data_IF_631473109024
#
_entry.id   IF_631473109024
#
_cell.length_a   1.000
_cell.length_b   1.000
_cell.length_c   1.000
_cell.angle_alpha   90.00
_cell.angle_beta   90.00
_cell.angle_gamma   90.00
#
_symmetry.space_group_name_H-M   'P 1'
#
loop_
_entity.id
_entity.type
_entity.pdbx_description
1 polymer ?
#
# COMPACT_ATOMS: atom_id res chain seq x y z
N UNK A 1 -4.78 -4.77 -0.64
CA UNK A 1 -4.81 -3.87 0.72
C UNK A 1 -6.25 -3.81 1.58
N UNK A 2 -6.89 -4.96 0.76
CA UNK A 2 -8.25 -5.37 1.77
C UNK A 2 -8.27 -6.05 3.06
N UNK A 3 -6.67 -6.91 3.28
CA UNK A 3 -6.15 -7.27 4.89
C UNK A 3 -6.47 -6.31 5.86
N UNK A 4 -6.66 -4.93 5.63
CA UNK A 4 -6.27 -4.18 6.32
C UNK A 4 -7.74 -3.29 6.47
N UNK A 5 -8.13 -3.23 7.70
CA UNK A 5 -9.16 -1.71 8.19
C UNK A 5 -8.93 -0.31 7.99
N UNK A 6 -7.83 -0.27 8.19
CA UNK A 6 -7.12 1.46 8.67
C UNK A 6 -5.71 1.17 8.56
N UNK A 7 -5.34 2.06 7.97
CA UNK A 7 -3.83 2.36 7.26
C UNK A 7 -3.71 3.76 8.07
N UNK A 8 -2.35 3.79 8.99
CA UNK A 8 -2.13 5.37 9.31
C UNK A 8 -0.57 5.60 9.34
N UNK A 9 -0.32 6.80 8.44
CA UNK A 9 1.27 7.59 8.61
C UNK A 9 1.58 8.56 9.36
N UNK A 10 2.72 8.44 10.34
CA UNK A 10 3.37 9.26 11.39
C UNK A 10 4.70 9.62 10.37
N UNK A 11 4.68 11.07 10.92
CA UNK A 11 6.33 12.16 11.17
C UNK A 11 6.40 11.59 12.57
N UNK A 12 7.16 11.34 13.05
CA UNK A 12 7.96 11.83 14.88
C UNK A 12 6.60 11.75 15.35
N UNK A 13 5.89 10.85 15.53
CA UNK A 13 4.24 10.51 15.93
C UNK A 13 3.41 11.71 15.96
N UNK A 14 3.62 12.22 15.47
CA UNK A 14 2.20 13.31 14.51
C UNK A 14 1.84 12.46 13.37
N UNK A 15 0.64 12.33 13.60
CA UNK A 15 -0.46 11.78 12.37
C UNK A 15 -0.34 12.69 11.28
N UNK A 16 -0.02 11.94 10.04
CA UNK A 16 0.34 12.57 8.90
C UNK A 16 -1.01 12.84 7.93
N UNK A 17 -1.88 11.23 7.91
CA UNK A 17 -2.73 10.80 7.28
C UNK A 17 -3.33 9.19 8.01
N UNK A 18 -4.32 9.38 7.80
CA UNK A 18 -4.90 8.00 8.40
C UNK A 18 -6.14 8.05 7.31
N UNK A 19 -6.01 6.52 6.37
CA UNK A 19 -6.94 5.87 5.71
C UNK A 19 -7.54 4.45 6.19
N UNK A 20 -8.99 5.21 6.30
CA UNK A 20 -9.89 3.90 6.32
C UNK A 20 -10.04 3.24 5.10
N UNK A 21 -10.53 2.05 5.83
CA UNK A 21 -10.79 1.21 4.22
C UNK A 21 -9.47 1.05 3.01
N UNK A 22 -8.63 1.09 3.59
CA UNK A 22 -7.78 1.09 2.25
C UNK A 22 -7.87 0.51 0.94
N UNK A 23 -7.98 -0.58 0.87
CA UNK A 23 -8.56 -1.98 0.03
C UNK A 23 -10.05 -0.82 -1.41
N UNK A 24 -10.41 -0.36 -0.51
CA UNK A 24 -11.61 0.33 -1.09
C UNK A 24 -10.83 1.19 -1.57
N UNK A 25 -10.09 2.14 -1.51
CA UNK A 25 -9.99 3.39 -1.48
C UNK A 25 -9.08 3.30 -2.70
N UNK A 26 -7.72 2.44 -2.13
CA UNK A 26 -6.66 2.16 -3.54
C UNK A 26 -7.24 1.63 -4.58
N UNK A 27 -8.16 0.65 -4.81
CA UNK A 27 -9.25 0.06 -5.88
C UNK A 27 -9.71 1.18 -6.33
N UNK A 28 -10.65 1.70 -6.54
CA UNK A 28 -11.02 3.02 -6.39
C UNK A 28 -10.53 4.10 -7.16
N UNK A 29 -9.27 4.55 -6.44
CA UNK A 29 -8.11 5.26 -7.16
C UNK A 29 -7.56 4.87 -8.15
N UNK A 30 -6.99 3.47 -7.98
CA UNK A 30 -6.29 2.70 -8.95
C UNK A 30 -7.24 2.50 -10.78
N UNK A 31 -8.47 2.05 -9.89
CA UNK A 31 -9.13 2.32 -11.50
C UNK A 31 -9.45 3.55 -12.38
N UNK A 32 -9.38 5.16 -12.04
CA UNK A 32 -9.47 5.85 -12.29
C UNK A 32 -8.24 6.60 -12.74
N UNK A 33 -6.63 6.35 -12.23
CA UNK A 33 -5.53 6.73 -12.40
C UNK A 33 -4.56 5.75 -13.29
N UNK A 34 -4.89 4.49 -12.77
CA UNK A 34 -3.99 3.81 -13.72
C UNK A 34 -4.41 3.13 -14.98
N UNK A 35 -3.14 3.04 -15.68
CA UNK A 35 -3.67 2.69 -17.58
C UNK A 35 -3.49 1.44 -17.53
N UNK A 36 -4.59 1.64 -18.45
CA UNK A 36 -4.88 0.08 -18.91
C UNK A 36 -3.91 -1.03 -18.75
N UNK A 37 -2.68 -0.71 -19.38
CA UNK A 37 -1.37 -1.84 -19.42
C UNK A 37 -0.76 -1.51 -17.76
N UNK A 38 -1.21 -0.97 -16.56
CA UNK A 38 -0.98 -1.25 -15.28
C UNK A 38 -0.69 -2.54 -14.94
N UNK A 39 -1.83 -3.35 -15.70
CA UNK A 39 -2.24 -4.93 -15.25
C UNK A 39 -1.07 -5.69 -15.65
N UNK A 40 -0.66 -5.23 -16.57
CA UNK A 40 0.65 -5.93 -17.05
C UNK A 40 1.68 -5.72 -16.97
N UNK A 41 2.11 -4.59 -16.37
CA UNK A 41 3.86 -4.43 -15.71
C UNK A 41 3.65 -4.08 -14.44
N UNK A 42 3.56 -2.91 -13.94
CA UNK A 42 4.15 -2.72 -12.49
C UNK A 42 2.95 -3.19 -11.16
N UNK A 43 1.59 -3.43 -11.93
CA UNK A 43 0.48 -3.84 -10.83
C UNK A 43 0.78 -5.41 -10.66
N UNK A 44 1.39 -5.95 -11.75
CA UNK A 44 1.43 -7.30 -11.32
C UNK A 44 2.68 -7.83 -9.53
N UNK A 45 3.50 -6.47 -9.24
CA UNK A 45 4.03 -7.10 -8.30
C UNK A 45 3.02 -6.25 -6.92
N UNK A 46 2.06 -5.87 -7.45
CA UNK A 46 1.11 -4.94 -6.28
C UNK A 46 -0.05 -5.82 -6.20
N UNK A 47 -0.09 -7.73 -7.05
CA UNK A 47 -1.59 -8.30 -6.98
C UNK A 47 -2.58 -7.57 -7.92
N UNK A 48 -2.35 -6.41 -8.69
CA UNK A 48 -3.18 -6.05 -9.62
C UNK A 48 -3.46 -6.27 -11.24
N UNK A 49 -4.25 -7.52 -11.30
CA UNK A 49 -4.74 -8.14 -12.23
C UNK A 49 -6.18 -7.76 -12.60
N UNK A 50 -6.25 -6.72 -14.06
CA UNK A 50 -7.58 -6.71 -14.06
C UNK A 50 -8.66 -7.45 -14.35
N UNK A 51 -9.82 -7.52 -14.17
CA UNK A 51 -10.68 -8.18 -14.25
C UNK A 51 -11.78 -8.14 -15.30
N UNK A 52 -11.84 -9.36 -15.76
CA UNK A 52 -12.64 -9.26 -17.12
C UNK A 52 -14.25 -9.33 -16.69
N UNK A 53 -14.60 -9.60 -15.74
CA UNK A 53 -15.72 -9.84 -15.39
C UNK A 53 -15.96 -9.31 -13.65
N UNK A 54 -17.27 -9.18 -13.09
CA UNK A 54 -18.14 -8.68 -12.35
C UNK A 54 -18.22 -10.18 -10.95
N UNK A 55 -17.85 -10.75 -11.46
CA UNK A 55 -17.98 -12.19 -10.83
C UNK A 55 -16.49 -12.88 -10.15
N UNK A 56 -16.52 -13.64 -9.46
CA UNK A 56 -15.81 -14.85 -8.28
C UNK A 56 -15.48 -15.85 -9.13
N UNK A 57 -15.77 -16.44 -10.18
CA UNK A 57 -15.45 -17.61 -11.04
C UNK A 57 -14.41 -17.37 -12.03
N UNK A 58 -13.23 -18.23 -11.95
CA UNK A 58 -12.67 -18.29 -12.67
C UNK A 58 -12.54 -18.45 -14.26
N UNK A 59 -13.59 -19.60 -14.59
CA UNK A 59 -13.80 -19.19 -15.93
C UNK A 59 -14.30 -18.16 -17.12
N UNK A 60 -15.19 -17.18 -16.04
CA UNK A 60 -15.60 -15.82 -16.27
C UNK A 60 -14.55 -14.68 -16.56
N UNK A 61 -13.42 -14.69 -15.27
CA UNK A 61 -12.49 -13.90 -14.27
C UNK A 61 -11.36 -14.01 -14.32
N UNK A 62 -10.56 -13.12 -15.73
CA UNK A 62 -9.51 -13.75 -15.66
C UNK A 62 -8.30 -13.17 -14.84
N UNK A 63 -8.82 -12.37 -14.40
CA UNK A 63 -8.30 -11.17 -12.92
C UNK A 63 -8.14 -11.91 -11.84
N UNK A 64 -9.61 -12.48 -11.60
CA UNK A 64 -9.89 -13.21 -10.33
C UNK A 64 -9.26 -14.34 -10.67
N UNK A 65 -9.16 -15.50 -11.55
CA UNK A 65 -8.11 -16.83 -11.62
C UNK A 65 -6.81 -16.14 -11.36
N UNK A 66 -6.15 -15.58 -12.03
CA UNK A 66 -4.57 -15.10 -12.13
C UNK A 66 -4.64 -14.53 -10.36
N UNK A 67 -5.20 -14.13 -10.32
CA UNK A 67 -4.78 -13.59 -8.08
C UNK A 67 -5.05 -15.26 -7.32
N UNK A 68 -6.16 -15.91 -7.54
CA UNK A 68 -6.98 -16.87 -7.40
C UNK A 68 -5.29 -18.11 -6.97
N UNK A 69 -5.36 -18.30 -8.41
CA UNK A 69 -3.56 -19.07 -8.70
C UNK A 69 -2.70 -18.91 -8.06
N UNK A 70 -1.81 -17.68 -7.89
CA UNK A 70 -0.75 -17.13 -7.38
C UNK A 70 -1.28 -17.07 -5.40
N UNK A 71 -2.15 -17.30 -5.02
CA UNK A 71 -2.45 -16.77 -3.71
C UNK A 71 -2.56 -18.49 -3.04
N UNK A 72 -3.45 -18.99 -3.82
CA UNK A 72 -3.52 -20.27 -3.65
C UNK A 72 -2.62 -21.54 -4.85
N UNK A 73 -1.82 -21.60 -4.31
CA UNK A 73 -0.75 -22.64 -5.08
C UNK A 73 -1.08 -24.22 -5.33
N UNK A 74 -1.74 -24.39 -3.73
CA UNK A 74 -2.31 -25.98 -3.20
C UNK A 74 -3.50 -25.72 -2.58
N UNK A 75 -4.11 -26.62 -2.67
CA UNK A 75 -5.70 -26.51 -1.83
C UNK A 75 -5.32 -27.32 -0.90
N UNK A 76 -4.34 -28.12 -0.62
CA UNK A 76 -3.93 -29.15 0.94
C UNK A 76 -2.65 -28.69 1.27
N UNK A 77 -1.90 -27.46 1.33
CA UNK A 77 -0.86 -27.65 1.71
C UNK A 77 -0.71 -25.85 1.48
N UNK A 78 -0.04 -25.55 2.97
CA UNK A 78 -0.01 -23.80 3.17
C UNK A 78 0.99 -23.18 2.45
N UNK A 79 -0.58 -22.27 1.54
CA UNK A 79 0.39 -21.09 0.05
C UNK A 79 1.02 -19.80 1.01
N UNK A 80 2.47 -19.93 0.65
CA UNK A 80 2.84 -18.60 1.01
C UNK A 80 2.74 -17.51 -0.27
N UNK A 81 2.40 -16.33 -0.37
CA UNK A 81 2.96 -14.84 -1.00
C UNK A 81 3.69 -14.09 -0.79
N UNK A 82 3.79 -13.36 -1.77
CA UNK A 82 4.72 -11.55 -1.69
C UNK A 82 3.95 -10.79 -2.40
N UNK A 83 3.76 -9.82 -2.00
CA UNK A 83 3.66 -8.44 -2.83
C UNK A 83 4.86 -7.25 -2.10
N UNK A 84 4.41 -6.25 -3.41
CA UNK A 84 4.82 -4.45 -2.76
C UNK A 84 3.77 -3.64 -3.13
N UNK A 85 3.42 -2.71 -2.30
CA UNK A 85 2.64 -1.83 -2.73
C UNK A 85 3.38 -0.40 -2.60
N UNK A 86 3.33 0.17 -3.65
CA UNK A 86 3.94 1.90 -3.33
C UNK A 86 3.22 2.38 -2.41
N UNK A 87 3.70 3.24 -1.28
CA UNK A 87 3.39 4.06 -0.34
C UNK A 87 2.38 5.34 -1.09
N UNK A 88 2.82 5.79 -2.33
CA UNK A 88 2.28 6.83 -2.96
C UNK A 88 0.63 6.16 -3.71
N UNK A 89 0.46 4.84 -3.44
CA UNK A 89 -0.90 4.19 -3.63
C UNK A 89 -1.46 4.28 -2.56
N UNK A 90 -1.23 4.58 -1.40
CA UNK A 90 -2.06 4.49 -0.28
C UNK A 90 -2.07 5.33 0.19
N UNK A 91 -0.88 6.66 0.34
CA UNK A 91 -0.97 7.88 0.88
C UNK A 91 -0.92 9.09 0.06
N UNK A 92 -1.66 9.82 0.23
CA UNK A 92 -1.57 11.00 -0.81
C UNK A 92 -0.47 12.09 -0.54
N UNK A 93 0.13 12.24 1.06
CA UNK A 93 1.46 12.34 1.36
C UNK A 93 2.40 11.85 0.70
N UNK A 94 3.08 10.46 0.59
CA UNK A 94 3.64 9.85 -0.34
C UNK A 94 3.62 9.77 -1.79
N UNK A 95 2.39 10.70 -2.18
CA UNK A 95 2.12 10.86 -3.75
C UNK A 95 2.18 12.49 -3.92
N UNK A 96 1.88 13.57 -3.15
CA UNK A 96 2.33 14.53 -3.53
C UNK A 96 3.35 15.44 -3.18
N UNK A 97 3.96 14.81 -1.81
CA UNK A 97 5.28 15.40 -0.88
C UNK A 97 6.69 14.90 -1.53
N UNK A 98 7.43 15.81 -2.56
CA UNK A 98 8.14 14.95 -2.91
C UNK A 98 9.83 16.09 -2.28
N UNK A 99 9.59 16.68 -1.07
CA UNK A 99 11.02 17.04 -0.69
C UNK A 99 11.32 16.14 0.67
N UNK A 100 12.32 16.52 0.64
CA UNK A 100 13.54 15.95 1.89
C UNK A 100 12.53 16.02 3.35
N UNK A 101 12.33 14.92 3.52
CA UNK A 101 12.26 14.61 4.89
C UNK A 101 13.13 14.47 5.85
N UNK A 102 13.72 15.53 6.63
CA UNK A 102 15.45 15.68 7.54
C UNK A 102 14.64 15.48 8.90
N UNK A 103 15.06 14.41 9.51
CA UNK A 103 15.89 14.04 10.65
C UNK A 103 13.84 14.01 11.51
N UNK A 104 13.09 13.56 10.69
CA UNK A 104 11.95 12.97 11.36
C UNK A 104 11.57 11.76 11.10
N UNK A 105 11.04 11.05 11.81
CA UNK A 105 11.14 9.51 11.88
C UNK A 105 9.43 8.95 11.73
N UNK A 106 10.05 8.30 10.34
CA UNK A 106 8.91 7.64 9.53
C UNK A 106 8.11 6.10 10.59
N UNK A 107 6.68 6.39 10.65
CA UNK A 107 6.17 5.22 10.97
C UNK A 107 5.03 4.60 10.57
N UNK A 108 4.50 3.68 10.40
CA UNK A 108 3.32 2.81 9.99
C UNK A 108 2.81 2.15 10.30
N UNK A 109 1.69 2.44 10.73
CA UNK A 109 0.45 1.42 11.78
C UNK A 109 -0.38 0.88 10.18
N UNK A 110 -0.93 -0.34 10.34
CA UNK A 110 -1.39 -1.60 9.76
C UNK A 110 -2.55 -2.00 10.53
N UNK A 111 -3.96 -1.51 10.72
CA UNK A 111 -4.71 -2.62 11.08
C UNK A 111 -5.06 -3.50 10.53
N UNK A 112 -5.50 -4.79 11.07
CA UNK A 112 -5.54 -5.32 9.84
C UNK A 112 -6.94 -6.25 10.65
N UNK A 113 -7.67 -6.20 9.40
CA UNK A 113 -9.25 -6.88 9.81
C UNK A 113 -9.29 -8.23 10.26
N UNK A 114 -10.54 -8.42 11.02
CA UNK A 114 -10.80 -10.43 11.17
C UNK A 114 -10.75 -11.00 9.82
N UNK A 115 -10.18 -12.19 10.37
CA UNK A 115 -10.11 -13.28 8.89
C UNK A 115 -11.74 -13.06 8.09
N UNK A 116 -12.75 -12.94 8.94
CA UNK A 116 -13.64 -13.62 7.79
C UNK A 116 -14.05 -12.12 6.93
N UNK A 117 -13.48 -11.15 7.24
CA UNK A 117 -13.60 -9.69 6.62
C UNK A 117 -12.45 -9.34 5.42
N UNK A 118 -11.26 -10.35 5.79
CA UNK A 118 -10.11 -9.96 4.80
C UNK A 118 -10.20 -11.54 3.75
N UNK A 119 -10.92 -12.34 3.79
CA UNK A 119 -10.81 -13.17 2.99
C UNK A 119 -12.37 -13.20 1.97
N UNK A 120 -12.14 -13.66 0.65
CA UNK A 120 -13.35 -14.20 0.06
C UNK A 120 -13.57 -15.29 -0.23
N UNK A 121 -14.37 -15.65 0.49
CA UNK A 121 -14.39 -17.52 0.23
C UNK A 121 -15.64 -18.31 -0.01
N UNK A 122 -16.17 -18.98 -0.50
CA UNK A 122 -17.37 -19.67 -0.60
C UNK A 122 -17.96 -20.30 1.19
N UNK A 123 -19.39 -20.01 0.96
CA UNK A 123 -19.76 -20.05 2.19
C UNK A 123 -20.06 -21.13 2.60
N UNK A 124 -19.53 -22.21 2.01
CA UNK A 124 -19.46 -23.96 2.85
C UNK A 124 -17.63 -24.02 3.22
N UNK A 125 -17.06 -23.13 2.48
CA UNK A 125 -15.46 -23.24 2.59
C UNK A 125 -15.20 -22.93 4.64
N UNK A 126 -13.95 -24.12 4.71
CA UNK A 126 -13.56 -23.89 6.36
C UNK A 126 -13.12 -22.70 6.51
N UNK A 127 -12.90 -22.37 7.95
CA UNK A 127 -12.12 -21.09 8.15
C UNK A 127 -11.05 -20.83 7.17
N UNK A 128 -10.84 -20.06 6.92
CA UNK A 128 -9.24 -19.54 6.88
C UNK A 128 -8.36 -18.54 8.12
N UNK A 129 -6.84 -18.43 7.58
CA UNK A 129 -6.51 -17.58 8.14
C UNK A 129 -5.03 -16.96 7.53
N UNK A 130 -5.36 -15.74 7.46
CA UNK A 130 -3.79 -14.68 6.95
C UNK A 130 -2.53 -14.98 7.42
N UNK A 131 -1.37 -15.14 7.78
CA UNK A 131 -0.89 -14.71 8.46
C UNK A 131 0.45 -13.71 7.97
N UNK A 132 0.79 -12.95 8.51
CA UNK A 132 1.75 -11.85 7.86
C UNK A 132 3.16 -12.29 8.55
N UNK A 133 3.73 -13.06 7.84
CA UNK A 133 5.06 -13.79 8.27
C UNK A 133 6.19 -12.19 8.03
N UNK A 134 6.35 -11.07 7.15
CA UNK A 134 7.02 -10.43 6.90
C UNK A 134 6.64 -9.23 6.04
N UNK A 135 7.22 -8.08 7.04
CA UNK A 135 6.77 -6.82 6.55
C UNK A 135 7.98 -5.79 6.73
N UNK A 136 8.59 -5.56 5.27
CA UNK A 136 9.18 -4.55 5.49
C UNK A 136 8.91 -3.14 4.14
N UNK A 137 9.53 -1.84 4.97
CA UNK A 137 9.31 -0.71 4.02
C UNK A 137 10.64 -0.26 3.63
N UNK A 138 10.87 0.18 2.52
CA UNK A 138 11.71 0.48 1.97
C UNK A 138 11.83 1.67 1.30
N UNK A 139 12.37 2.65 1.77
CA UNK A 139 12.49 4.02 1.50
C UNK A 139 13.65 4.53 0.91
N UNK A 140 13.43 5.77 0.03
CA UNK A 140 14.71 6.11 -0.68
C UNK A 140 15.59 7.31 0.65
N UNK A 141 17.12 6.88 0.38
CA UNK A 141 17.46 7.90 1.34
C UNK A 141 18.12 8.57 0.26
N UNK A 142 18.27 9.92 0.55
CA UNK A 142 18.99 11.18 -0.38
C UNK A 142 20.19 11.38 0.77
N UNK A 143 21.55 11.61 0.50
CA UNK A 143 23.22 11.88 1.33
C UNK A 143 23.19 13.54 0.11
N UNK A 144 22.72 14.22 0.50
CA UNK A 144 22.86 15.64 0.09
C UNK A 144 24.29 15.77 0.07
N UNK A 145 24.97 17.04 -0.89
CA UNK A 145 26.41 17.62 -0.83
C UNK A 145 26.49 18.53 0.21
N UNK A 146 27.66 18.49 1.31
CA UNK A 146 27.53 19.29 2.41
C UNK A 146 27.35 20.80 2.10
N UNK A 147 27.58 21.56 1.02
CA UNK A 147 26.80 22.59 0.80
C UNK A 147 24.91 22.38 0.82
N UNK A 148 24.84 21.51 0.49
CA UNK A 148 22.91 21.39 0.52
C UNK A 148 22.56 21.05 2.11
N UNK A 149 23.54 20.04 2.78
CA UNK A 149 23.61 20.17 4.30
C UNK A 149 23.31 20.99 5.08
N UNK A 150 24.34 21.85 5.26
CA UNK A 150 25.00 23.55 5.63
C UNK A 150 23.29 24.38 5.45
N UNK A 151 22.81 24.64 4.27
CA UNK A 151 21.28 25.27 4.24
C UNK A 151 20.23 24.47 4.75
N UNK A 152 20.66 23.12 4.48
CA UNK A 152 19.23 22.47 5.32
C UNK A 152 19.17 22.89 6.84
N UNK A 153 20.68 22.93 7.71
CA UNK A 153 20.73 23.17 9.02
C UNK A 153 20.29 24.56 9.21
N UNK A 154 21.31 25.23 8.78
CA UNK A 154 20.59 27.05 8.14
C UNK A 154 19.23 27.23 8.56
N UNK A 155 18.28 26.43 7.51
CA UNK A 155 16.97 26.80 8.01
C UNK A 155 16.24 26.21 8.67
N UNK A 156 16.70 24.69 9.24
CA UNK A 156 16.03 24.36 10.83
C UNK A 156 16.84 25.38 11.54
N UNK A 157 17.60 26.09 11.67
CA UNK A 157 18.26 26.85 12.80
C UNK A 157 17.36 27.97 13.23
N UNK A 158 17.34 28.70 11.97
CA UNK A 158 16.46 30.28 11.16
C UNK A 158 14.44 29.89 11.98
N UNK A 159 14.38 28.76 12.32
CA UNK A 159 13.39 28.10 12.55
C UNK A 159 11.72 28.70 11.85
N UNK A 160 12.45 28.70 10.46
CA UNK A 160 11.22 28.89 9.41
C UNK A 160 10.39 27.65 9.23
N UNK A 161 9.07 28.05 9.48
CA UNK A 161 7.91 26.81 9.36
C UNK A 161 8.05 26.46 7.60
N UNK A 162 8.46 25.03 7.74
CA UNK A 162 8.56 24.52 6.17
C UNK A 162 6.91 24.11 5.59
N UNK A 163 6.28 24.94 4.85
CA UNK A 163 4.78 24.46 4.58
C UNK A 163 5.15 23.26 3.73
N UNK A 164 4.31 22.28 4.08
CA UNK A 164 3.80 20.94 3.34
C UNK A 164 2.27 20.71 3.30
N UNK A 165 2.25 20.60 2.10
CA UNK A 165 0.86 20.79 1.26
C UNK A 165 0.96 19.40 0.63
N UNK A 166 -0.23 18.74 1.13
CA UNK A 166 -0.59 17.40 0.24
C UNK A 166 -2.15 17.09 0.60
N UNK A 167 -2.00 16.61 -0.22
CA UNK A 167 -3.88 16.05 -0.29
C UNK A 167 -4.28 14.70 0.30
N UNK A 168 -4.94 14.34 1.25
CA UNK A 168 -5.56 13.52 2.00
C UNK A 168 -6.11 12.38 1.31
N UNK A 169 -6.31 11.25 1.64
CA UNK A 169 -7.21 10.01 0.63
C UNK A 169 -8.44 9.57 2.07
#
# INVERSE_FOLDING_TARGET
MYLFSRNEYHLSNQLIESLNYPGQATTMLGLLKKPDDFSKTQGLIQLWYKDTAATAAKADNNGFAARHEYLIQSPTVKSIFSFRISMKHIFGFCEDYDQIVYGLKHSLTLVKKREDDAMFRAAAAGAGKVILDKMSRFMPRVIPADAEKFSIYKTIESKVKLQVAYRTR
#
